data_IF_334942270225
#
_entry.id   IF_334942270225
#
_cell.length_a   1.000
_cell.length_b   1.000
_cell.length_c   1.000
_cell.angle_alpha   90.00
_cell.angle_beta   90.00
_cell.angle_gamma   90.00
#
_symmetry.space_group_name_H-M   'P 1'
#
loop_
_entity.id
_entity.type
_entity.pdbx_description
1 polymer ?
#
# COMPACT_ATOMS: atom_id res chain seq x y z
N UNK A 1 -12.19 6.17 -10.84
CA UNK A 1 -11.91 7.44 -11.10
C UNK A 1 -12.93 8.10 -10.59
N UNK A 2 -13.58 7.72 -9.60
CA UNK A 2 -14.08 8.51 -8.24
C UNK A 2 -13.28 9.34 -7.49
N UNK A 3 -12.66 8.64 -6.79
CA UNK A 3 -11.27 8.56 -5.57
C UNK A 3 -10.38 9.84 -6.21
N UNK A 4 -10.20 9.62 -7.34
CA UNK A 4 -9.03 10.36 -8.46
C UNK A 4 -9.89 12.26 -8.35
N UNK A 5 -11.16 12.00 -8.64
CA UNK A 5 -11.96 13.06 -9.05
C UNK A 5 -12.55 13.96 -7.55
N UNK A 6 -12.64 13.17 -6.31
CA UNK A 6 -12.75 13.69 -4.75
C UNK A 6 -11.71 14.35 -4.97
N UNK A 7 -10.47 14.08 -5.22
CA UNK A 7 -8.99 14.66 -4.30
C UNK A 7 -8.69 16.15 -5.19
N UNK A 8 -9.06 15.71 -6.45
CA UNK A 8 -8.83 16.65 -7.31
C UNK A 8 -9.90 18.10 -6.95
N UNK A 9 -10.96 17.61 -6.80
CA UNK A 9 -12.53 18.76 -6.08
C UNK A 9 -11.89 19.08 -4.87
N UNK A 10 -11.00 18.14 -3.69
CA UNK A 10 -10.56 19.07 -2.32
C UNK A 10 -9.13 20.00 -2.75
N UNK A 11 -8.74 19.32 -3.44
CA UNK A 11 -7.35 20.24 -3.72
C UNK A 11 -7.27 21.34 -4.44
N UNK A 12 -8.79 21.87 -5.42
CA UNK A 12 -9.01 22.88 -5.81
C UNK A 12 -9.39 23.84 -4.36
N UNK A 13 -9.97 23.27 -3.22
CA UNK A 13 -10.06 24.05 -2.38
C UNK A 13 -9.22 24.71 -1.16
N UNK A 14 -8.10 24.09 -1.78
CA UNK A 14 -6.64 24.62 -1.54
C UNK A 14 -5.61 25.45 -2.28
N UNK A 15 -5.87 25.77 -3.30
CA UNK A 15 -5.29 25.99 -4.47
C UNK A 15 -4.96 25.32 -5.61
N UNK A 16 -4.80 24.42 -5.25
CA UNK A 16 -3.90 23.01 -6.20
C UNK A 16 -4.89 22.86 -7.43
N UNK A 17 -4.27 23.27 -8.16
CA UNK A 17 -4.63 22.85 -9.87
C UNK A 17 -4.76 21.12 -10.17
N UNK A 18 -5.61 20.10 -10.34
CA UNK A 18 -4.87 18.64 -10.41
C UNK A 18 -6.12 18.37 -11.53
N UNK A 19 -5.00 18.09 -12.66
CA UNK A 19 -5.85 17.48 -14.44
C UNK A 19 -5.29 15.90 -13.89
N UNK A 20 -6.89 15.68 -14.23
CA UNK A 20 -6.81 13.96 -14.55
C UNK A 20 -6.63 13.70 -15.98
N UNK A 21 -5.94 12.54 -15.35
CA UNK A 21 -5.70 12.28 -17.40
C UNK A 21 -5.76 10.28 -16.44
N UNK A 22 -6.46 9.59 -17.70
CA UNK A 22 -6.50 8.09 -17.75
C UNK A 22 -5.67 7.29 -18.74
N UNK A 23 -4.82 6.80 -18.80
CA UNK A 23 -3.90 5.67 -18.84
C UNK A 23 -3.91 4.46 -18.78
N UNK A 24 -3.38 3.94 -19.86
CA UNK A 24 -3.05 2.10 -19.58
C UNK A 24 -1.42 2.06 -18.69
N UNK A 25 -1.42 1.18 -18.09
CA UNK A 25 -0.18 0.89 -17.13
C UNK A 25 0.96 0.67 -17.73
N UNK A 26 1.88 0.52 -19.30
CA UNK A 26 2.93 1.09 -19.37
C UNK A 26 2.94 2.80 -19.92
N UNK A 27 2.02 3.47 -20.05
CA UNK A 27 1.74 4.93 -20.24
C UNK A 27 2.28 5.64 -18.66
N UNK A 28 1.31 4.79 -18.17
CA UNK A 28 1.57 4.90 -16.26
C UNK A 28 3.25 4.99 -15.71
N UNK A 29 3.82 3.87 -16.02
CA UNK A 29 5.04 3.36 -15.50
C UNK A 29 5.88 4.43 -16.73
N UNK A 30 6.04 5.12 -17.18
CA UNK A 30 6.30 5.90 -17.93
C UNK A 30 6.17 7.14 -16.98
N UNK A 31 5.35 7.59 -16.73
CA UNK A 31 5.12 8.71 -16.02
C UNK A 31 5.02 8.95 -14.64
N UNK A 32 5.06 7.65 -14.05
CA UNK A 32 5.32 7.49 -12.50
C UNK A 32 6.40 8.46 -11.27
N UNK A 33 7.45 8.28 -12.06
CA UNK A 33 8.32 9.09 -11.60
C UNK A 33 8.21 10.97 -12.18
N UNK A 34 7.38 11.08 -12.44
CA UNK A 34 7.33 12.76 -12.75
C UNK A 34 6.11 13.50 -12.55
N UNK A 35 5.15 12.74 -12.37
CA UNK A 35 3.59 12.73 -12.00
C UNK A 35 2.55 11.89 -10.94
N UNK A 36 2.23 12.64 -10.31
CA UNK A 36 1.29 11.60 -9.22
C UNK A 36 0.53 10.40 -10.12
N UNK A 37 0.58 9.19 -9.32
CA UNK A 37 -0.22 8.40 -9.91
C UNK A 37 -1.44 7.64 -8.50
N UNK A 38 -2.94 7.76 -8.71
CA UNK A 38 -3.41 6.83 -7.80
C UNK A 38 -3.15 5.68 -7.95
N UNK A 39 -2.82 4.91 -6.62
CA UNK A 39 -2.31 3.24 -6.83
C UNK A 39 -3.36 2.98 -5.73
N UNK A 40 -3.45 1.52 -5.45
CA UNK A 40 -4.19 0.47 -4.94
C UNK A 40 -2.70 -0.27 -4.37
N UNK A 41 -2.36 -0.22 -3.00
CA UNK A 41 -1.39 -1.63 -2.44
C UNK A 41 -2.00 -2.04 -1.55
N UNK A 42 -1.70 -3.35 -1.92
CA UNK A 42 -2.45 -4.81 -0.44
C UNK A 42 -1.01 -5.16 -0.28
N UNK A 43 -0.59 -5.18 0.83
CA UNK A 43 0.38 -6.25 1.24
C UNK A 43 0.19 -7.16 2.56
N UNK A 44 -0.14 -8.06 2.56
CA UNK A 44 -0.04 -8.70 4.03
C UNK A 44 1.26 -8.84 4.79
N UNK A 45 2.05 -8.76 3.84
CA UNK A 45 4.04 -8.81 4.83
C UNK A 45 3.87 -7.47 4.36
N UNK A 46 4.34 -6.96 5.67
CA UNK A 46 5.21 -5.45 6.40
C UNK A 46 6.28 -5.34 6.06
N UNK A 47 7.33 -6.62 5.52
CA UNK A 47 8.68 -6.44 4.41
C UNK A 47 8.19 -5.50 3.39
N UNK A 48 7.42 -5.92 2.82
CA UNK A 48 6.70 -5.20 1.40
C UNK A 48 5.89 -4.14 1.52
N UNK A 49 5.10 -4.33 2.34
CA UNK A 49 4.48 -2.85 2.95
C UNK A 49 5.30 -1.34 3.11
N UNK A 50 6.12 -1.69 3.81
CA UNK A 50 7.10 -0.95 4.67
C UNK A 50 8.50 -0.65 4.25
N UNK A 51 9.06 -1.36 4.28
CA UNK A 51 10.91 -1.51 3.89
C UNK A 51 10.66 -1.49 2.25
N UNK A 52 10.12 -2.09 1.71
CA UNK A 52 10.33 -2.45 -0.21
C UNK A 52 9.58 -0.57 -0.48
N UNK A 53 8.62 -0.63 0.21
CA UNK A 53 8.29 0.85 -0.28
C UNK A 53 8.42 2.11 0.22
N UNK A 54 9.65 1.79 1.48
CA UNK A 54 10.27 3.31 1.80
C UNK A 54 11.52 3.31 1.96
N UNK A 55 12.19 1.96 1.59
CA UNK A 55 13.80 2.19 1.39
C UNK A 55 14.29 2.76 0.32
N UNK A 56 15.19 3.79 0.42
CA UNK A 56 15.46 3.97 -0.26
C UNK A 56 16.32 3.21 -1.54
N UNK A 57 16.25 3.44 -3.46
CA UNK A 57 16.63 2.74 -4.09
C UNK A 57 17.98 3.01 -5.01
N UNK A 58 18.74 2.42 -5.05
CA UNK A 58 19.69 3.31 -5.74
C UNK A 58 19.56 3.00 -7.49
N UNK A 59 19.91 3.69 -8.40
CA UNK A 59 19.59 3.75 -9.86
C UNK A 59 19.31 2.04 -10.17
N UNK A 60 20.11 0.87 -9.73
CA UNK A 60 19.69 -0.43 -9.95
C UNK A 60 18.51 -1.21 -9.55
N UNK A 61 18.34 -0.58 -8.14
CA UNK A 61 16.82 -0.99 -7.47
C UNK A 61 16.13 -0.75 -7.74
N UNK A 62 15.59 -0.03 -8.75
CA UNK A 62 14.63 0.11 -9.77
C UNK A 62 14.66 -1.00 -10.55
N UNK A 63 14.01 -2.07 -10.14
CA UNK A 63 14.20 -3.39 -11.08
C UNK A 63 12.52 -2.88 -11.24
N UNK A 64 11.82 -2.74 -12.77
CA UNK A 64 10.64 -2.74 -13.49
C UNK A 64 9.86 -3.88 -12.42
N UNK A 65 9.85 -4.68 -12.11
CA UNK A 65 8.98 -6.01 -11.20
C UNK A 65 8.54 -5.61 -9.75
N UNK A 66 9.08 -4.65 -9.29
CA UNK A 66 9.34 -4.69 -7.89
C UNK A 66 8.81 -2.58 -7.84
N UNK A 67 7.26 -2.64 -8.40
CA UNK A 67 6.63 -1.48 -8.32
C UNK A 67 6.26 -0.73 -6.99
N UNK A 68 7.54 -1.08 -5.69
CA UNK A 68 7.41 -0.42 -4.51
C UNK A 68 8.33 0.92 -4.61
N UNK A 69 8.41 1.72 -4.12
CA UNK A 69 9.15 3.04 -4.03
C UNK A 69 9.11 3.76 -5.42
N UNK A 70 7.40 3.54 -5.98
CA UNK A 70 8.03 3.99 -7.28
C UNK A 70 7.50 5.79 -7.36
N UNK A 71 7.98 6.83 -6.06
CA UNK A 71 8.08 8.18 -5.85
C UNK A 71 9.64 8.16 -5.52
N UNK A 72 10.53 7.21 -5.39
CA UNK A 72 11.60 7.75 -5.18
C UNK A 72 12.55 8.34 -4.05
N UNK A 73 11.14 7.78 -3.26
CA UNK A 73 11.47 8.20 -1.68
C UNK A 73 12.96 8.13 -1.41
N UNK A 74 13.67 8.64 -0.52
CA UNK A 74 15.15 8.80 -0.23
C UNK A 74 15.30 9.35 0.84
N UNK A 75 15.58 9.14 1.97
CA UNK A 75 16.00 9.41 2.99
C UNK A 75 17.11 8.43 3.80
N UNK A 76 18.30 8.74 4.26
CA UNK A 76 19.23 8.53 5.09
C UNK A 76 18.95 7.96 6.46
N UNK A 77 18.45 8.90 6.39
CA UNK A 77 18.11 8.50 8.39
C UNK A 77 16.41 7.48 8.54
N UNK A 78 15.62 7.12 7.61
CA UNK A 78 15.10 6.36 7.54
C UNK A 78 15.37 5.31 7.23
N UNK A 79 16.43 4.82 6.05
CA UNK A 79 16.62 3.82 5.90
C UNK A 79 17.93 3.32 6.83
N UNK A 80 18.40 3.72 7.79
CA UNK A 80 19.17 3.52 9.07
C UNK A 80 18.32 2.98 9.70
N UNK A 81 16.80 3.06 10.28
CA UNK A 81 15.66 2.89 11.25
C UNK A 81 15.28 1.34 10.27
N UNK A 82 15.14 1.05 8.88
CA UNK A 82 14.07 0.50 8.32
C UNK A 82 15.58 -0.65 8.35
N UNK A 83 16.54 -0.13 8.45
CA UNK A 83 17.72 -1.65 8.70
C UNK A 83 17.64 -2.54 9.85
N UNK A 84 17.72 -1.22 10.76
CA UNK A 84 17.63 -1.86 11.95
C UNK A 84 16.26 -2.89 12.57
N UNK A 85 15.34 -2.47 11.55
CA UNK A 85 13.86 -3.38 11.95
C UNK A 85 14.22 -4.56 11.31
N UNK A 86 14.75 -4.49 10.26
CA UNK A 86 15.17 -6.12 8.89
C UNK A 86 16.27 -6.84 9.87
N UNK A 87 16.78 -6.24 10.95
CA UNK A 87 17.76 -6.87 11.95
C UNK A 87 17.43 -7.26 13.53
N UNK A 88 16.03 -6.99 13.13
CA UNK A 88 15.28 -7.34 14.48
C UNK A 88 15.35 -8.92 14.92
N UNK A 89 15.33 -9.04 15.87
CA UNK A 89 14.99 -10.38 16.43
C UNK A 89 13.84 -11.48 16.69
N UNK A 90 12.92 -10.52 16.43
CA UNK A 90 11.51 -11.11 16.01
C UNK A 90 10.66 -9.71 15.59
N UNK A 91 9.53 -10.37 14.92
CA UNK A 91 8.85 -8.88 14.17
C UNK A 91 8.16 -8.13 15.22
N UNK A 92 7.82 -8.36 16.14
CA UNK A 92 7.67 -7.02 17.26
C UNK A 92 8.34 -6.23 16.99
N UNK A 93 9.80 -6.76 17.41
CA UNK A 93 10.76 -5.76 17.79
C UNK A 93 10.92 -4.97 16.54
N UNK A 94 10.90 -5.37 15.13
CA UNK A 94 10.61 -5.17 14.14
C UNK A 94 9.63 -3.74 13.52
N UNK A 95 8.45 -3.70 14.33
CA UNK A 95 7.41 -2.94 14.13
C UNK A 95 6.86 -1.69 14.87
N UNK A 96 8.27 -1.83 16.11
CA UNK A 96 9.01 -0.91 16.88
C UNK A 96 9.97 0.14 15.99
N UNK A 97 10.72 -0.06 15.35
CA UNK A 97 11.28 0.11 14.01
C UNK A 97 10.62 0.98 12.76
N UNK A 98 9.76 -0.16 12.44
CA UNK A 98 8.79 0.31 11.33
C UNK A 98 7.95 1.65 11.63
N UNK A 99 7.56 1.49 12.88
CA UNK A 99 6.73 2.79 13.99
C UNK A 99 7.36 3.99 14.00
N UNK A 100 8.69 3.29 14.02
CA UNK A 100 9.81 4.90 13.87
C UNK A 100 10.08 5.59 12.71
N UNK A 101 10.30 5.04 11.87
CA UNK A 101 10.51 5.20 10.77
C UNK A 101 9.22 5.96 9.81
N UNK A 102 8.11 5.74 10.32
CA UNK A 102 7.17 6.74 10.01
C UNK A 102 7.15 7.99 10.29
N UNK A 103 7.71 8.41 11.57
CA UNK A 103 8.26 9.72 11.97
C UNK A 103 9.29 9.47 13.19
N UNK A 104 10.39 10.18 13.17
CA UNK A 104 11.45 10.22 13.39
C UNK A 104 11.43 10.56 14.79
N UNK A 105 10.57 11.71 15.10
CA UNK A 105 10.21 12.69 16.35
C UNK A 105 11.11 14.43 15.66
N UNK A 106 11.85 14.19 14.68
CA UNK A 106 12.85 15.29 13.79
C UNK A 106 12.11 15.83 13.19
N UNK A 107 11.28 15.92 12.54
CA UNK A 107 10.05 16.24 11.07
C UNK A 107 10.49 16.00 10.26
N UNK A 108 10.97 14.41 10.40
CA UNK A 108 11.59 12.92 9.05
C UNK A 108 10.83 12.31 9.41
N UNK A 109 10.39 11.02 8.17
CA UNK A 109 9.91 9.63 8.27
C UNK A 109 8.69 10.01 7.34
N UNK A 110 8.67 8.76 6.42
CA UNK A 110 7.45 8.88 5.57
C UNK A 110 6.53 8.70 6.02
N UNK A 111 5.55 8.62 6.87
CA UNK A 111 4.67 9.38 7.63
C UNK A 111 4.17 10.61 7.21
N UNK A 112 2.49 10.77 7.40
CA UNK A 112 2.27 12.24 7.16
C UNK A 112 2.99 13.29 7.46
N UNK A 113 3.07 13.26 8.92
CA UNK A 113 3.81 13.92 10.12
C UNK A 113 4.91 14.46 9.60
N UNK A 114 6.08 13.39 8.22
CA UNK A 114 7.10 14.01 7.99
C UNK A 114 7.13 14.15 6.97
N UNK A 115 7.72 13.32 5.78
CA UNK A 115 8.14 13.56 4.64
C UNK A 115 7.00 13.69 3.90
N UNK A 116 6.34 13.00 4.10
CA UNK A 116 4.60 12.44 3.52
C UNK A 116 4.74 12.03 1.88
N UNK A 117 5.74 11.21 1.47
CA UNK A 117 5.39 10.41 0.03
C UNK A 117 4.45 10.30 -0.65
N UNK A 118 3.40 9.33 1.12
CA UNK A 118 1.87 8.84 0.25
C UNK A 118 0.89 9.92 0.60
N UNK A 119 -0.34 9.76 -0.38
CA UNK A 119 -1.34 10.25 0.44
C UNK A 119 -2.03 9.20 0.63
N UNK A 120 -2.15 8.39 1.52
CA UNK A 120 -3.02 7.30 1.68
C UNK A 120 -4.74 7.83 1.89
N UNK A 121 -5.97 7.46 1.49
CA UNK A 121 -6.84 8.33 0.99
C UNK A 121 -8.33 7.08 1.92
N UNK A 122 -7.92 6.15 1.59
CA UNK A 122 -8.94 5.04 2.08
C UNK A 122 -8.84 3.65 2.22
N UNK A 123 -9.14 2.65 2.66
CA UNK A 123 -8.93 1.72 2.66
C UNK A 123 -9.58 0.68 1.61
N UNK A 124 -9.59 -0.11 1.00
CA UNK A 124 -10.74 -0.88 0.24
C UNK A 124 -11.64 -1.98 1.09
N UNK A 125 -12.49 -2.54 0.59
CA UNK A 125 -13.34 -3.63 1.99
C UNK A 125 -13.94 -4.23 0.50
N UNK A 126 -13.37 -5.48 0.28
CA UNK A 126 -14.76 -6.52 -0.76
C UNK A 126 -16.00 -7.16 -0.17
N UNK A 127 -16.75 -6.91 -0.73
CA UNK A 127 -18.04 -7.49 -0.63
C UNK A 127 -18.23 -8.52 -2.01
N UNK A 128 -19.10 -9.61 -1.06
CA UNK A 128 -18.82 -10.44 -1.90
C UNK A 128 -20.68 -11.51 -1.85
N UNK A 129 -20.92 -11.61 -3.30
CA UNK A 129 -22.33 -12.31 -3.42
C UNK A 129 -22.52 -13.36 -3.09
N UNK A 130 -22.43 -14.48 -2.31
CA UNK A 130 -22.97 -15.58 -1.95
C UNK A 130 -24.00 -16.06 -1.91
N UNK A 131 -24.54 -17.53 -2.86
CA UNK A 131 -25.74 -18.27 -2.24
C UNK A 131 -26.11 -18.41 -0.88
N UNK A 132 -26.91 -18.45 -0.23
CA UNK A 132 -27.60 -18.15 1.05
C UNK A 132 -27.11 -19.68 1.48
N UNK A 133 -27.12 -20.86 0.81
CA UNK A 133 -26.66 -21.96 1.62
C UNK A 133 -25.15 -22.24 1.82
N UNK A 134 -24.15 -21.25 1.25
CA UNK A 134 -22.62 -21.49 1.43
C UNK A 134 -22.22 -20.92 2.13
N UNK A 135 -21.74 -21.69 3.05
CA UNK A 135 -20.77 -21.19 4.04
C UNK A 135 -18.91 -20.95 3.98
N UNK A 136 -18.83 -19.79 3.39
CA UNK A 136 -17.09 -19.18 2.92
C UNK A 136 -16.76 -19.07 4.16
N UNK A 137 -16.62 -19.44 5.45
CA UNK A 137 -16.08 -19.77 6.60
C UNK A 137 -15.37 -18.15 6.66
N UNK A 138 -14.12 -18.24 7.53
CA UNK A 138 -13.13 -17.19 7.58
C UNK A 138 -12.37 -16.78 6.44
N UNK A 139 -12.99 -15.38 5.69
CA UNK A 139 -12.49 -15.25 4.56
C UNK A 139 -11.11 -14.07 5.11
N UNK A 140 -10.12 -14.11 3.87
CA UNK A 140 -8.82 -13.47 3.81
C UNK A 140 -8.94 -12.18 4.78
N UNK A 141 -8.30 -11.39 4.75
CA UNK A 141 -8.25 -9.59 5.25
C UNK A 141 -7.85 -8.91 4.60
N UNK A 142 -7.45 -9.72 3.35
CA UNK A 142 -6.69 -8.39 1.81
C UNK A 142 -8.08 -8.65 1.41
N UNK A 143 -8.88 -9.43 1.11
CA UNK A 143 -10.34 -10.01 0.35
C UNK A 143 -9.83 -10.11 -1.41
N UNK A 144 -8.73 -9.54 -2.02
CA UNK A 144 -8.52 -9.53 -3.35
C UNK A 144 -8.58 -11.28 -3.75
N UNK A 145 -8.50 -12.20 -2.84
CA UNK A 145 -8.16 -13.47 -2.99
C UNK A 145 -9.28 -14.32 -2.44
N UNK A 146 -10.82 -14.06 -2.84
CA UNK A 146 -11.55 -15.07 -1.92
C UNK A 146 -11.47 -16.64 -1.82
N UNK A 147 -10.78 -16.95 -2.35
CA UNK A 147 -10.82 -18.92 -2.70
C UNK A 147 -9.35 -19.11 -1.95
N UNK A 148 -8.47 -18.17 -1.20
CA UNK A 148 -7.90 -18.35 -0.48
C UNK A 148 -8.32 -19.65 0.64
N UNK A 149 -9.13 -20.12 0.80
CA UNK A 149 -9.76 -20.57 1.84
C UNK A 149 -10.57 -22.30 1.29
N UNK A 150 -11.11 -22.00 0.10
CA UNK A 150 -12.22 -22.24 -0.23
C UNK A 150 -12.22 -23.62 0.05
N UNK A 151 -11.22 -24.79 0.21
CA UNK A 151 -11.60 -25.96 1.20
C UNK A 151 -12.11 -26.20 2.54
N UNK A 152 -12.34 -25.02 2.95
CA UNK A 152 -13.17 -24.05 4.49
C UNK A 152 -14.54 -24.47 4.02
N UNK A 153 -14.85 -23.82 2.76
CA UNK A 153 -16.09 -24.02 2.46
C UNK A 153 -17.34 -25.14 2.51
N UNK A 154 -18.38 -25.04 3.08
CA UNK A 154 -19.32 -26.24 3.17
C UNK A 154 -20.44 -25.42 2.51
N UNK A 155 -21.57 -26.59 2.26
CA UNK A 155 -23.13 -26.28 2.02
C UNK A 155 -23.49 -26.07 3.18
N UNK A 156 -25.08 -25.44 3.44
CA UNK A 156 -25.58 -25.45 4.61
C UNK A 156 -26.81 -26.23 3.99
N UNK A 157 -27.55 -27.28 4.62
CA UNK A 157 -28.46 -27.95 3.93
C UNK A 157 -28.94 -29.41 3.05
N UNK A 158 -27.46 -29.72 3.03
CA UNK A 158 -27.52 -31.18 2.68
C UNK A 158 -27.57 -32.29 3.71
N UNK A 159 -28.94 -32.22 3.76
CA UNK A 159 -29.16 -33.62 4.99
C UNK A 159 -28.79 -34.67 3.63
N UNK A 160 -28.04 -35.70 4.27
CA UNK A 160 -27.62 -36.89 3.64
C UNK A 160 -28.86 -37.56 4.17
#
# INVERSE_FOLDING_TARGET
>A
QSLATIISEQAKDLGIEVVLKSADWDTIYTKMYSQAVVMQQSSDNPYSAVYQQYYSKDKEGYLESDYRNPNAYNSSEVDAILDQGMSAGSLEDAYQYWSKAAYTGSGAGFGPNGDAPWLWAADNHFGYFVKNDINMGTISKLGQDYYCNILDWTREGSSS
#
